data_IF_555401051484
#
_entry.id   IF_555401051484
#
_cell.length_a   1.000
_cell.length_b   1.000
_cell.length_c   1.000
_cell.angle_alpha   90.00
_cell.angle_beta   90.00
_cell.angle_gamma   90.00
#
_symmetry.space_group_name_H-M   'P 1'
#
loop_
_entity.id
_entity.type
_entity.pdbx_description
1 polymer ?
#
# COMPACT_ATOMS: atom_id res chain seq x y z
N UNK A 1 4.91 5.27 12.50
CA UNK A 1 5.91 5.32 11.48
C UNK A 1 4.96 4.51 10.14
N UNK A 2 4.87 4.77 8.79
CA UNK A 2 4.72 4.38 7.57
C UNK A 2 5.58 4.08 6.72
N UNK A 3 5.49 2.95 6.56
CA UNK A 3 6.49 2.27 4.72
C UNK A 3 5.86 2.04 4.17
N UNK A 4 6.47 1.91 2.63
CA UNK A 4 6.04 1.54 1.64
C UNK A 4 6.80 0.13 0.88
N UNK A 5 6.36 -0.83 0.79
CA UNK A 5 7.15 -1.85 0.63
C UNK A 5 6.65 -2.40 -0.92
N UNK A 6 7.70 -2.19 -2.06
CA UNK A 6 7.26 -2.60 -3.71
C UNK A 6 7.95 -3.59 -3.89
N UNK A 7 7.40 -5.39 -4.15
CA UNK A 7 8.34 -6.44 -4.01
C UNK A 7 9.53 -6.16 -3.18
N UNK A 8 10.65 -6.17 -3.38
CA UNK A 8 11.95 -6.00 -1.86
C UNK A 8 12.40 -4.49 -2.06
N UNK A 9 11.86 -3.54 -2.67
CA UNK A 9 12.13 -2.44 -2.68
C UNK A 9 11.80 -1.15 -1.34
N UNK A 10 11.97 -1.05 -0.46
CA UNK A 10 11.54 -0.51 0.85
C UNK A 10 11.43 0.70 0.86
N UNK A 11 10.70 2.08 1.41
CA UNK A 11 11.11 3.14 1.71
C UNK A 11 10.03 4.08 2.51
N UNK A 12 10.03 4.84 3.50
CA UNK A 12 9.43 5.53 4.09
C UNK A 12 8.44 6.16 3.66
N UNK A 13 7.19 6.57 3.83
CA UNK A 13 6.39 7.46 3.46
C UNK A 13 6.21 9.11 2.98
N UNK A 14 7.28 9.44 3.86
CA UNK A 14 7.65 10.98 3.95
C UNK A 14 9.00 10.71 2.25
N UNK A 15 9.25 9.42 1.66
CA UNK A 15 10.52 9.31 0.75
C UNK A 15 9.74 8.58 -0.27
N UNK A 16 9.12 8.05 -0.38
CA UNK A 16 7.89 7.38 -1.26
C UNK A 16 7.34 8.54 -2.53
N UNK A 17 8.49 8.93 -2.90
CA UNK A 17 8.21 9.48 -4.53
C UNK A 17 6.96 8.82 -5.37
N UNK A 18 6.85 10.12 -5.74
CA UNK A 18 5.67 9.60 -7.16
C UNK A 18 6.69 8.51 -8.13
N UNK A 19 7.79 9.78 -8.18
CA UNK A 19 8.82 8.75 -9.31
C UNK A 19 9.41 7.45 -8.87
N UNK A 20 9.72 7.78 -7.47
CA UNK A 20 9.52 6.13 -7.21
C UNK A 20 8.73 4.92 -7.32
N UNK A 21 7.96 5.48 -6.73
CA UNK A 21 6.41 4.22 -6.85
C UNK A 21 6.63 4.01 -8.22
N UNK A 22 6.13 4.53 -9.48
CA UNK A 22 5.97 4.70 -10.72
C UNK A 22 7.10 3.78 -11.29
N UNK A 23 8.71 3.95 -10.94
CA UNK A 23 10.02 3.45 -11.77
C UNK A 23 9.44 2.15 -11.33
N UNK A 24 9.18 1.63 -9.60
CA UNK A 24 9.62 -0.02 -8.89
C UNK A 24 8.43 -0.52 -9.64
N UNK A 25 6.93 0.17 -9.87
CA UNK A 25 5.75 -0.61 -10.13
C UNK A 25 5.98 -0.33 -11.77
N UNK A 26 6.30 -0.28 -13.01
CA UNK A 26 6.62 -0.31 -14.49
C UNK A 26 7.56 -1.14 -14.89
N UNK A 27 8.89 -0.99 -13.80
CA UNK A 27 10.19 -1.70 -13.83
C UNK A 27 9.55 -3.49 -13.98
N UNK A 28 8.99 -4.00 -13.00
CA UNK A 28 8.30 -5.37 -12.75
C UNK A 28 7.21 -5.47 -13.69
N UNK A 29 6.55 -4.66 -14.15
CA UNK A 29 5.69 -5.08 -15.39
C UNK A 29 5.84 -4.81 -16.41
N UNK A 30 6.90 -4.19 -16.85
CA UNK A 30 7.50 -4.80 -18.06
C UNK A 30 8.61 -6.16 -18.66
N UNK A 31 9.10 -6.45 -17.13
CA UNK A 31 9.29 -7.52 -16.86
C UNK A 31 8.67 -8.75 -17.11
N UNK A 32 7.15 -8.37 -16.62
CA UNK A 32 6.26 -9.28 -17.01
C UNK A 32 5.98 -10.24 -14.85
N UNK A 33 6.65 -9.32 -13.98
CA UNK A 33 6.44 -9.45 -13.07
C UNK A 33 5.29 -9.05 -12.09
N UNK A 34 4.62 -9.70 -11.29
CA UNK A 34 3.73 -9.49 -10.72
C UNK A 34 3.99 -8.62 -9.55
N UNK A 35 3.05 -7.31 -9.45
CA UNK A 35 3.99 -6.30 -8.38
C UNK A 35 2.73 -6.58 -7.15
N UNK A 36 3.75 -6.63 -6.29
CA UNK A 36 3.08 -7.06 -4.73
C UNK A 36 3.87 -5.17 -3.68
N UNK A 37 2.34 -4.34 -3.69
CA UNK A 37 2.73 -4.10 -3.06
C UNK A 37 2.55 -3.83 -1.32
N UNK A 38 2.88 -3.38 -0.40
CA UNK A 38 2.45 -3.33 1.27
C UNK A 38 2.36 -1.99 1.99
N UNK A 39 1.95 -1.83 2.43
CA UNK A 39 1.98 -0.21 3.18
C UNK A 39 1.81 -0.77 4.57
N UNK A 40 2.78 -0.44 5.71
CA UNK A 40 2.60 -0.98 6.80
C UNK A 40 2.45 0.21 7.84
N UNK A 41 0.96 0.72 8.19
CA UNK A 41 1.12 1.56 9.02
C UNK A 41 0.83 1.32 10.54
N UNK A 42 1.49 1.87 11.28
CA UNK A 42 2.18 1.79 12.94
C UNK A 42 2.23 3.19 13.32
N UNK A 43 1.38 4.14 13.81
CA UNK A 43 0.85 4.96 14.10
C UNK A 43 0.12 4.84 15.54
N UNK A 44 -0.03 6.27 16.64
CA UNK A 44 -0.83 5.83 17.49
C UNK A 44 -2.48 5.73 17.11
N UNK A 45 -2.52 4.71 18.06
CA UNK A 45 -3.90 3.93 17.49
C UNK A 45 -4.59 3.48 16.08
N UNK A 46 -3.20 3.15 15.05
CA UNK A 46 -3.44 2.42 13.86
C UNK A 46 -1.84 1.39 14.10
N UNK A 47 -2.09 0.04 13.96
CA UNK A 47 -1.46 -0.88 13.90
C UNK A 47 -2.09 -2.06 12.51
N UNK A 48 -1.37 -1.55 11.43
CA UNK A 48 -2.03 -2.40 10.36
C UNK A 48 -1.52 -2.73 8.88
N UNK A 49 -1.15 -3.30 8.50
CA UNK A 49 -0.64 -3.98 7.20
C UNK A 49 -1.51 -4.16 6.20
N UNK A 50 -1.76 -3.44 4.78
CA UNK A 50 -2.22 -3.34 3.66
C UNK A 50 -1.19 -3.91 2.58
N UNK A 51 -1.96 -4.80 1.88
CA UNK A 51 -1.44 -5.39 0.85
C UNK A 51 -2.14 -5.94 -0.53
N UNK A 52 -1.63 -5.58 -1.45
CA UNK A 52 -1.86 -5.90 -2.50
C UNK A 52 -2.43 -7.89 -2.88
N UNK A 53 -3.44 -8.03 -3.79
CA UNK A 53 -3.90 -9.57 -3.52
C UNK A 53 -2.25 -10.50 -3.99
N UNK A 54 -1.48 -10.06 -5.24
CA UNK A 54 -0.27 -10.46 -5.75
C UNK A 54 0.82 -10.49 -4.57
N UNK A 55 0.80 -10.37 -3.20
CA UNK A 55 1.46 -10.38 -1.98
C UNK A 55 1.62 -11.87 -2.14
N UNK A 56 2.52 -12.97 -1.55
CA UNK A 56 2.44 -13.95 -0.98
C UNK A 56 1.40 -13.80 0.53
N UNK A 57 1.04 -14.50 0.80
CA UNK A 57 -0.12 -14.58 2.06
C UNK A 57 0.92 -14.24 3.34
N UNK A 58 0.47 -13.12 3.87
CA UNK A 58 1.25 -12.99 5.20
C UNK A 58 0.32 -12.25 5.66
N UNK A 59 -0.51 -12.75 6.76
CA UNK A 59 -1.51 -12.17 8.21
C UNK A 59 -2.45 -12.32 7.53
N UNK A 60 -3.81 -12.97 7.69
CA UNK A 60 -5.58 -12.70 8.06
C UNK A 60 -4.72 -12.13 9.15
N UNK A 61 -5.10 -10.55 9.61
CA UNK A 61 -4.93 -10.11 10.79
C UNK A 61 -6.16 -10.58 11.86
N UNK A 62 -6.15 -11.70 12.84
CA UNK A 62 -7.28 -11.83 13.50
C UNK A 62 -7.93 -11.59 14.60
N UNK A 63 -7.44 -9.93 14.16
CA UNK A 63 -8.58 -8.92 15.06
C UNK A 63 -9.33 -7.80 13.96
N UNK A 64 -10.30 -7.74 14.56
CA UNK A 64 -11.08 -6.72 13.42
C UNK A 64 -10.63 -5.89 13.81
N UNK A 65 -10.97 -4.80 12.59
CA UNK A 65 -10.59 -3.14 12.58
C UNK A 65 -10.66 -2.47 13.31
N UNK A 66 -10.18 -1.58 13.86
CA UNK A 66 -10.49 -0.37 14.80
C UNK A 66 -11.36 0.54 13.43
N UNK A 67 -12.10 1.31 14.04
CA UNK A 67 -12.84 2.93 13.41
C UNK A 67 -11.85 3.12 12.62
N UNK A 68 -11.12 3.61 12.79
CA UNK A 68 -10.07 4.85 11.96
C UNK A 68 -9.31 3.54 11.02
N UNK A 69 -8.61 2.66 11.39
CA UNK A 69 -8.29 1.60 10.69
C UNK A 69 -9.29 1.19 9.51
N UNK A 70 -10.80 1.08 10.06
CA UNK A 70 -11.59 0.66 9.02
C UNK A 70 -11.61 1.82 7.43
N UNK A 71 -11.42 2.83 7.79
CA UNK A 71 -11.71 4.09 6.46
C UNK A 71 -10.50 3.82 6.37
N UNK A 72 -9.13 3.59 6.67
CA UNK A 72 -8.31 3.50 5.65
C UNK A 72 -8.39 2.43 4.71
N UNK A 73 -8.83 1.06 5.29
CA UNK A 73 -9.19 -0.01 4.22
C UNK A 73 -9.78 0.12 3.66
N UNK A 74 -10.82 1.28 3.80
CA UNK A 74 -12.09 1.65 2.98
C UNK A 74 -11.60 2.11 1.52
N UNK A 75 -10.66 3.12 1.97
CA UNK A 75 -9.63 4.01 1.53
C UNK A 75 -8.78 2.94 0.27
N UNK A 76 -7.70 1.84 1.24
CA UNK A 76 -7.36 1.43 0.17
C UNK A 76 -8.23 0.63 -1.48
N UNK A 77 -9.44 -0.07 -0.76
CA UNK A 77 -10.30 -0.44 -1.57
C UNK A 77 -11.14 0.32 -2.61
N UNK A 78 -11.65 1.35 -2.24
CA UNK A 78 -12.01 2.42 -3.01
C UNK A 78 -10.82 3.44 -4.28
N UNK A 79 -9.56 2.83 -3.81
CA UNK A 79 -8.70 3.06 -4.94
C UNK A 79 -8.11 1.87 -5.71
N UNK A 80 -8.81 0.80 -5.36
CA UNK A 80 -8.72 -0.71 -6.23
C UNK A 80 -7.44 -1.06 -5.84
N UNK A 81 -6.46 -0.78 -5.16
CA UNK A 81 -5.61 -1.43 -4.57
C UNK A 81 -5.62 -3.03 -3.93
N UNK A 82 -6.70 -3.26 -4.07
CA UNK A 82 -7.78 -4.96 -3.91
C UNK A 82 -7.80 -5.36 -5.44
N UNK A 83 -7.17 -5.08 -6.29
CA UNK A 83 -7.61 -5.51 -7.65
C UNK A 83 -6.39 -5.71 -8.09
N UNK A 84 -6.63 -6.66 -9.29
CA UNK A 84 -4.67 -7.29 -9.94
C UNK A 84 -4.64 -6.12 -10.77
N UNK A 85 -5.33 -5.67 -11.25
CA UNK A 85 -5.26 -4.64 -12.29
C UNK A 85 -4.46 -3.18 -11.65
N UNK A 86 -4.24 -2.80 -10.30
CA UNK A 86 -3.84 -1.75 -9.84
C UNK A 86 -2.12 -1.15 -10.47
N UNK A 87 -2.06 0.52 -10.74
CA UNK A 87 -1.27 0.84 -11.28
C UNK A 87 -0.74 1.71 -10.05
N UNK A 88 0.25 2.32 -10.44
CA UNK A 88 1.25 3.68 -9.68
C UNK A 88 0.23 4.31 -9.21
N UNK A 89 -0.33 4.86 -10.26
CA UNK A 89 -1.33 6.02 -10.02
C UNK A 89 -2.42 5.46 -8.78
N UNK A 90 -2.96 4.72 -8.85
CA UNK A 90 -3.98 4.49 -7.95
C UNK A 90 -3.54 4.33 -6.01
N UNK A 91 -2.09 3.84 -5.92
CA UNK A 91 -0.70 3.83 -4.75
C UNK A 91 -0.68 4.69 -4.69
N UNK A 92 -0.73 5.99 -5.64
CA UNK A 92 -0.36 7.54 -5.53
C UNK A 92 -1.62 7.68 -4.74
N UNK A 93 -2.38 8.43 -4.96
CA UNK A 93 -3.81 8.75 -5.10
C UNK A 93 -4.47 8.23 -3.34
N UNK A 94 -4.22 6.80 -2.92
CA UNK A 94 -4.38 6.57 -1.50
C UNK A 94 -3.00 7.10 -0.94
N UNK A 95 -1.93 7.13 -0.99
CA UNK A 95 -0.82 7.75 -0.13
C UNK A 95 -0.93 8.96 0.03
N UNK A 96 -1.15 10.11 -0.83
CA UNK A 96 -1.89 11.80 -0.97
C UNK A 96 -3.05 11.68 0.03
N UNK A 97 -4.12 10.53 -0.08
CA UNK A 97 -5.01 10.85 0.85
C UNK A 97 -4.69 10.11 2.22
N UNK A 98 -3.94 9.34 2.42
CA UNK A 98 -3.39 8.63 3.55
C UNK A 98 -2.91 9.70 4.59
N UNK A 99 -1.86 10.72 3.80
CA UNK A 99 -1.06 12.13 4.56
C UNK A 99 -2.48 12.85 5.37
N UNK A 100 -3.60 13.00 4.85
CA UNK A 100 -4.67 13.89 5.27
C UNK A 100 -5.22 12.78 6.17
N UNK A 101 -5.16 11.88 6.64
CA UNK A 101 -5.70 11.00 7.78
C UNK A 101 -4.80 11.06 9.09
N UNK A 102 -3.32 11.10 8.51
CA UNK A 102 -2.53 10.62 10.04
C UNK A 102 -2.22 12.11 10.19
#
# INVERSE_FOLDING_TARGET
MVKIKIGEAERDFNSATESWINQQINWRRADGISVCVRVIVQEEGLDMILSTPTCATSGRGGRLPRPREKEIFNLWNQRGLNELGFNGGNLIAFLKQLRHFL
#
